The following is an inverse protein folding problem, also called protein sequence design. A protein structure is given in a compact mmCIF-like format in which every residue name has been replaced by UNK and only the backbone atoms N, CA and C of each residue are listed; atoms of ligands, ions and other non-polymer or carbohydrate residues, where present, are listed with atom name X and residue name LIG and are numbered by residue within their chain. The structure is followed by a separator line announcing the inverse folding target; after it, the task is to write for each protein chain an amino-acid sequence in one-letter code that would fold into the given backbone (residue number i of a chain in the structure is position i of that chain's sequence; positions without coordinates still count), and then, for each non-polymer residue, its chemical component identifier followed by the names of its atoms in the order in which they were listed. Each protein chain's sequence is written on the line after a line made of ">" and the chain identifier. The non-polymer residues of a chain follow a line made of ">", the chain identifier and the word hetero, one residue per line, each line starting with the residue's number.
data_IF_796984248981
#
_entry.id   IF_796984248981
#
_cell.length_a   1.000
_cell.length_b   1.000
_cell.length_c   1.000
_cell.angle_alpha   90.00
_cell.angle_beta   90.00
_cell.angle_gamma   90.00
#
_symmetry.space_group_name_H-M   'P 1'
#
loop_
_entity.id
_entity.type
_entity.pdbx_description
1 polymer ?
#
# COMPACT_ATOMS: atom_id res chain seq x y z
N UNK A 1 -6.87 -15.23 -24.22
CA UNK A 1 -5.48 -14.70 -23.66
C UNK A 1 -5.91 -14.48 -22.16
N UNK A 2 -5.77 -14.72 -20.92
CA UNK A 2 -5.79 -14.62 -19.80
C UNK A 2 -4.89 -13.68 -19.62
N UNK A 3 -5.15 -12.17 -19.53
CA UNK A 3 -4.19 -11.01 -19.24
C UNK A 3 -4.14 -11.25 -17.75
N UNK A 4 -3.08 -11.48 -17.29
CA UNK A 4 -2.86 -12.02 -15.42
C UNK A 4 -3.37 -10.55 -14.99
N UNK A 5 -4.29 -10.54 -14.33
CA UNK A 5 -4.59 -9.68 -13.30
C UNK A 5 -3.95 -9.57 -11.89
N UNK A 6 -2.96 -8.48 -12.17
CA UNK A 6 -2.20 -8.23 -10.88
C UNK A 6 -2.75 -8.53 -9.71
N UNK A 7 -2.90 -8.59 -8.27
CA UNK A 7 -3.39 -8.16 -7.18
C UNK A 7 -3.39 -6.91 -6.91
N UNK A 8 -4.85 -6.35 -6.92
CA UNK A 8 -4.92 -5.11 -6.19
C UNK A 8 -5.43 -4.91 -4.66
N UNK A 9 -4.52 -3.81 -4.56
CA UNK A 9 -5.12 -3.42 -2.71
C UNK A 9 -5.62 -1.97 -3.07
N UNK A 10 -6.04 -1.85 -1.44
CA UNK A 10 -6.33 -0.71 -1.60
C UNK A 10 -5.34 0.33 -0.50
N UNK A 11 -4.96 1.65 -0.97
CA UNK A 11 -3.85 1.98 0.22
C UNK A 11 -5.08 2.96 1.62
N UNK A 12 -4.49 2.12 2.83
CA UNK A 12 -5.54 2.51 3.96
C UNK A 12 -5.45 4.12 4.22
N UNK A 13 -4.22 4.54 4.14
CA UNK A 13 -3.52 6.51 3.55
C UNK A 13 -4.44 6.77 3.06
N UNK A 14 -4.38 6.63 1.89
CA UNK A 14 -5.31 7.47 0.77
C UNK A 14 -6.30 7.24 0.16
N UNK A 15 -7.07 5.66 0.52
CA UNK A 15 -7.97 4.94 -0.23
C UNK A 15 -7.96 5.00 -1.52
N UNK A 16 -7.11 4.64 -2.07
CA UNK A 16 -6.69 4.63 -3.58
C UNK A 16 -5.93 3.47 -4.24
N UNK A 17 -6.85 2.66 -5.13
CA UNK A 17 -6.45 1.46 -5.62
C UNK A 17 -4.83 1.70 -6.09
N UNK A 18 -4.32 0.23 -6.08
CA UNK A 18 -3.49 0.06 -6.05
C UNK A 18 -2.43 -1.29 -6.69
N UNK A 19 -1.85 -1.42 -8.09
CA UNK A 19 -1.29 -2.59 -8.35
C UNK A 19 -0.22 -3.14 -7.58
N UNK A 20 0.07 -4.74 -7.62
CA UNK A 20 0.82 -5.21 -7.30
C UNK A 20 2.33 -4.65 -8.31
N UNK A 21 3.54 -4.23 -7.29
CA UNK A 21 4.71 -4.18 -8.17
C UNK A 21 6.01 -5.49 -7.69
N UNK A 22 7.04 -5.34 -8.85
CA UNK A 22 8.08 -6.18 -8.19
C UNK A 22 8.79 -6.47 -7.47
N UNK A 23 8.71 -4.62 -6.47
CA UNK A 23 9.71 -4.03 -5.05
C UNK A 23 9.38 -4.97 -4.20
N UNK A 24 7.92 -5.48 -4.28
CA UNK A 24 6.79 -5.86 -3.19
C UNK A 24 6.41 -7.79 -3.23
N UNK A 25 7.61 -8.32 -4.36
CA UNK A 25 7.47 -9.62 -4.09
C UNK A 25 7.65 -10.72 -2.93
N UNK A 26 8.54 -9.90 -2.26
CA UNK A 26 8.90 -10.76 -0.82
C UNK A 26 8.13 -10.22 0.57
N UNK A 27 7.26 -9.43 0.61
CA UNK A 27 6.22 -8.60 1.36
C UNK A 27 4.95 -8.07 1.11
N UNK A 28 4.70 -8.59 -0.20
CA UNK A 28 3.49 -8.08 -0.44
C UNK A 28 2.43 -8.27 0.25
N UNK A 29 1.97 -9.32 1.18
CA UNK A 29 0.90 -9.61 2.55
C UNK A 29 0.86 -8.24 3.15
N UNK A 30 1.87 -7.81 3.41
CA UNK A 30 2.40 -6.88 4.59
C UNK A 30 2.32 -5.37 4.43
N UNK A 31 2.02 -5.12 2.81
CA UNK A 31 1.82 -4.34 2.22
C UNK A 31 0.44 -3.75 2.17
N UNK A 32 0.50 -2.85 2.90
CA UNK A 32 -1.20 -1.87 3.08
C UNK A 32 -0.90 -0.38 2.40
N UNK A 33 0.42 0.10 2.25
CA UNK A 33 0.26 1.53 1.79
C UNK A 33 0.84 1.71 0.41
N UNK A 34 0.19 2.48 -0.69
CA UNK A 34 -0.01 2.37 -1.86
C UNK A 34 1.90 3.19 -2.11
N UNK A 35 2.37 4.17 -1.48
CA UNK A 35 3.92 4.40 -1.39
C UNK A 35 4.13 4.76 0.06
N UNK A 36 6.18 4.57 0.35
CA UNK A 36 6.40 4.97 1.72
C UNK A 36 6.35 6.57 2.27
N UNK A 37 5.56 7.27 1.42
CA UNK A 37 5.02 8.39 1.96
C UNK A 37 3.76 8.10 2.82
N UNK A 38 2.92 7.40 2.44
CA UNK A 38 1.57 7.19 3.07
C UNK A 38 1.81 6.21 4.18
N UNK A 39 2.63 5.26 3.72
CA UNK A 39 3.54 4.83 5.44
C UNK A 39 3.51 5.56 6.38
N UNK A 40 4.83 6.69 5.85
CA UNK A 40 5.31 7.06 6.95
C UNK A 40 3.90 8.53 7.37
N UNK A 41 3.38 9.17 6.49
CA UNK A 41 2.35 9.34 7.26
C UNK A 41 0.70 8.94 8.11
N UNK A 42 0.94 7.66 7.68
CA UNK A 42 -0.09 6.76 8.71
C UNK A 42 1.14 6.90 9.95
N UNK A 43 2.19 6.51 10.25
CA UNK A 43 2.90 5.95 11.41
C UNK A 43 3.01 7.92 11.98
N UNK A 44 3.43 8.76 11.63
CA UNK A 44 2.85 10.02 12.16
C UNK A 44 1.72 10.56 12.26
N UNK A 45 0.40 10.26 11.82
CA UNK A 45 -1.27 10.55 12.44
C UNK A 45 -1.51 9.84 13.99
N UNK A 46 -0.70 8.46 14.47
CA UNK A 46 -0.47 8.08 15.71
C UNK A 46 0.21 9.02 16.85
N UNK A 47 0.78 10.11 16.08
CA UNK A 47 1.90 11.28 17.02
C UNK A 47 0.97 12.45 17.23
N UNK A 48 -0.15 12.60 16.19
CA UNK A 48 -1.18 14.05 16.53
C UNK A 48 -2.20 14.35 16.97
N UNK A 49 -1.87 13.45 17.90
CA UNK A 49 -3.37 13.79 19.35
C UNK A 49 -2.88 13.50 20.79
N UNK A 50 -1.86 14.51 21.09
CA UNK A 50 -1.84 15.31 22.26
C UNK A 50 -1.60 16.60 22.05
#
# INVERSE_FOLDING_TARGET
>A
MKKQHLPEKICMQCLRPFTWRKKWQRCWEEVKYCSERCKRESRQRSKSNA
#
